data_IF_021320012762
#
_entry.id   IF_021320012762
#
_cell.length_a   1.000
_cell.length_b   1.000
_cell.length_c   1.000
_cell.angle_alpha   90.00
_cell.angle_beta   90.00
_cell.angle_gamma   90.00
#
_symmetry.space_group_name_H-M   'P 1'
#
loop_
_entity.id
_entity.type
_entity.pdbx_description
1 polymer ?
#
# COMPACT_ATOMS: atom_id res chain seq x y z
N UNK A 1 -0.18 -8.26 -34.26
CA UNK A 1 -0.34 -8.83 -33.43
C UNK A 1 -1.51 -7.80 -32.36
N UNK A 2 -2.91 -8.36 -31.91
CA UNK A 2 -3.86 -7.69 -31.32
C UNK A 2 -3.89 -7.17 -29.78
N UNK A 3 -3.18 -5.95 -29.97
CA UNK A 3 -3.13 -5.60 -28.34
C UNK A 3 -4.42 -5.75 -27.64
N UNK A 4 -4.61 -6.77 -26.38
CA UNK A 4 -5.95 -6.54 -25.71
C UNK A 4 -5.44 -5.33 -25.10
N UNK A 5 -6.44 -4.38 -25.52
CA UNK A 5 -6.36 -3.04 -24.06
C UNK A 5 -6.82 -3.84 -22.99
N UNK A 6 -6.24 -3.73 -22.25
CA UNK A 6 -6.59 -3.57 -20.62
C UNK A 6 -7.32 -2.68 -20.16
N UNK A 7 -8.92 -2.58 -19.86
CA UNK A 7 -10.13 -1.58 -19.61
C UNK A 7 -9.42 -1.15 -18.30
N UNK A 8 -9.36 0.52 -18.41
CA UNK A 8 -8.95 0.88 -16.90
C UNK A 8 -10.02 0.29 -15.98
N UNK A 9 -8.99 0.48 -15.04
CA UNK A 9 -10.11 0.11 -13.79
C UNK A 9 -11.00 0.72 -13.67
N UNK A 10 -12.32 0.53 -13.44
CA UNK A 10 -13.79 1.38 -13.36
C UNK A 10 -13.06 2.78 -12.39
N UNK A 11 -13.03 3.49 -13.58
CA UNK A 11 -13.37 4.88 -12.41
C UNK A 11 -14.34 5.22 -11.76
N UNK A 12 -14.51 4.45 -10.65
CA UNK A 12 -15.81 5.02 -9.84
C UNK A 12 -15.73 6.48 -9.82
N UNK A 13 -17.06 6.89 -10.33
CA UNK A 13 -17.69 8.11 -10.54
C UNK A 13 -16.77 9.31 -9.79
N UNK A 14 -15.51 10.18 -10.69
CA UNK A 14 -14.53 10.82 -10.00
C UNK A 14 -15.10 11.77 -8.88
N UNK A 15 -16.78 11.88 -8.47
CA UNK A 15 -16.89 13.06 -7.87
C UNK A 15 -17.71 12.55 -6.65
N UNK A 16 -17.20 11.19 -5.98
CA UNK A 16 -18.07 11.39 -4.57
C UNK A 16 -16.42 11.40 -3.91
N UNK A 17 -16.00 12.80 -4.00
CA UNK A 17 -15.19 12.94 -2.85
C UNK A 17 -15.72 12.90 -1.84
N UNK A 18 -15.40 11.23 -1.22
CA UNK A 18 -15.54 10.91 0.34
C UNK A 18 -15.00 12.23 0.71
N UNK A 19 -15.39 13.33 2.09
CA UNK A 19 -14.85 13.79 2.70
C UNK A 19 -15.03 13.07 4.20
N UNK A 20 -14.27 12.24 4.50
CA UNK A 20 -14.22 11.19 5.06
C UNK A 20 -13.14 11.21 5.77
N UNK A 21 -12.42 10.68 6.71
CA UNK A 21 -11.49 10.65 7.67
C UNK A 21 -10.53 9.56 7.10
N UNK A 22 -10.51 9.34 5.94
CA UNK A 22 -9.68 8.50 5.12
C UNK A 22 -9.33 9.56 3.65
N UNK A 23 -10.04 10.85 3.57
CA UNK A 23 -9.26 11.67 2.72
C UNK A 23 -7.81 12.13 2.91
N UNK A 24 -6.80 12.30 1.92
CA UNK A 24 -5.34 12.81 2.19
C UNK A 24 -5.47 14.02 2.69
N UNK A 25 -6.45 15.22 2.49
CA UNK A 25 -6.53 16.48 3.23
C UNK A 25 -7.34 16.32 4.22
N UNK A 26 -7.82 15.32 4.95
CA UNK A 26 -8.98 15.24 6.34
C UNK A 26 -7.47 15.97 7.73
N UNK A 27 -6.91 14.93 7.47
CA UNK A 27 -5.88 15.87 8.88
C UNK A 27 -5.61 17.28 8.88
N UNK A 28 -5.17 17.59 7.80
CA UNK A 28 -5.32 19.72 7.58
C UNK A 28 -6.64 20.53 7.68
N UNK A 29 -7.46 19.46 7.14
CA UNK A 29 -9.18 20.08 7.74
C UNK A 29 -9.54 19.45 9.18
N UNK A 30 -8.91 18.56 9.42
CA UNK A 30 -9.22 18.62 11.21
C UNK A 30 -8.57 19.83 12.23
N UNK A 31 -7.39 20.13 11.07
CA UNK A 31 -6.69 21.16 12.17
C UNK A 31 -7.06 22.64 12.11
N UNK A 32 -7.32 22.64 10.71
CA UNK A 32 -7.82 23.90 10.05
C UNK A 32 -9.54 24.26 11.46
N UNK A 33 -10.39 22.94 11.26
CA UNK A 33 -11.55 23.25 12.02
C UNK A 33 -11.18 23.63 13.71
N UNK A 34 -10.59 22.58 14.07
CA UNK A 34 -10.05 22.49 15.31
C UNK A 34 -10.30 24.11 16.68
N UNK A 35 -9.85 25.20 15.19
CA UNK A 35 -9.49 25.92 15.62
C UNK A 35 -10.92 27.33 15.70
N UNK A 36 -12.23 26.79 15.26
CA UNK A 36 -13.49 27.40 15.61
C UNK A 36 -14.79 26.34 15.81
N UNK A 37 -14.29 25.19 16.11
CA UNK A 37 -15.65 24.59 15.79
C UNK A 37 -16.28 24.63 16.99
N UNK A 38 -17.92 24.48 17.25
CA UNK A 38 -18.90 25.13 18.12
C UNK A 38 -19.42 23.40 18.14
N UNK A 39 -19.53 22.61 17.40
CA UNK A 39 -20.03 21.73 17.20
C UNK A 39 -20.37 20.60 16.25
N UNK A 40 -20.60 19.23 17.21
CA UNK A 40 -19.86 18.29 16.45
C UNK A 40 -21.12 17.63 15.12
N UNK A 41 -22.60 18.21 15.14
CA UNK A 41 -23.25 18.38 14.34
C UNK A 41 -22.92 18.51 12.80
N UNK A 42 -21.90 19.29 12.88
CA UNK A 42 -21.25 20.37 11.61
C UNK A 42 -20.52 19.66 10.53
N UNK A 43 -19.99 18.78 11.72
CA UNK A 43 -18.30 17.90 11.22
C UNK A 43 -18.65 16.49 9.41
N UNK A 44 -18.33 17.07 8.89
CA UNK A 44 -18.74 16.32 7.64
C UNK A 44 -17.63 15.30 7.91
N UNK A 45 -18.11 13.65 7.30
CA UNK A 45 -17.30 12.93 7.91
C UNK A 45 -16.89 12.96 9.20
N UNK A 46 -17.28 13.51 10.31
CA UNK A 46 -16.50 13.32 11.41
C UNK A 46 -15.65 14.50 11.39
N UNK A 47 -14.95 15.14 10.75
CA UNK A 47 -13.42 15.62 10.72
C UNK A 47 -13.77 17.25 10.58
N UNK A 48 -14.58 17.81 10.06
CA UNK A 48 -14.38 19.20 9.58
C UNK A 48 -15.38 19.93 9.23
N UNK A 49 -15.36 20.85 9.48
CA UNK A 49 -16.83 21.61 8.61
C UNK A 49 -16.60 22.04 6.99
N UNK A 50 -17.39 22.06 6.12
CA UNK A 50 -17.29 22.31 4.72
C UNK A 50 -16.19 23.11 4.31
N UNK A 51 -16.18 24.61 5.18
CA UNK A 51 -15.20 25.60 4.62
C UNK A 51 -14.05 25.27 5.06
N UNK A 52 -13.62 24.26 6.29
CA UNK A 52 -12.07 23.58 6.22
C UNK A 52 -11.92 22.95 5.13
N UNK A 53 -12.80 21.78 4.93
CA UNK A 53 -12.48 20.83 3.51
C UNK A 53 -12.00 21.70 2.76
N UNK A 54 -12.77 23.08 2.31
CA UNK A 54 -12.83 23.57 0.85
C UNK A 54 -11.22 24.40 0.79
N UNK A 55 -10.99 24.89 2.29
CA UNK A 55 -9.42 25.77 2.24
C UNK A 55 -8.31 24.80 2.84
N UNK A 56 -8.72 23.57 3.09
CA UNK A 56 -7.72 22.55 2.78
C UNK A 56 -7.61 21.62 1.49
N UNK A 57 -8.05 21.68 0.70
CA UNK A 57 -8.22 20.97 -0.56
C UNK A 57 -7.63 22.48 -1.13
N UNK A 58 -7.95 23.44 -0.98
CA UNK A 58 -7.38 24.90 -2.01
C UNK A 58 -5.89 25.25 -1.88
N UNK A 59 -5.69 24.95 -0.32
CA UNK A 59 -4.01 25.21 0.54
C UNK A 59 -3.22 24.55 -0.36
N UNK A 60 -4.03 22.69 -0.42
CA UNK A 60 -2.98 21.95 -0.88
C UNK A 60 -3.24 21.96 -2.62
N UNK A 61 -3.61 22.29 -3.30
CA UNK A 61 -3.67 22.53 -4.14
C UNK A 61 -2.80 23.88 -4.98
N UNK A 62 -2.90 24.57 -4.24
CA UNK A 62 -1.98 26.30 -4.22
C UNK A 62 -0.39 25.69 -3.71
N UNK A 63 0.05 24.82 -3.33
CA UNK A 63 1.16 24.29 -2.83
C UNK A 63 1.55 23.03 -3.68
N UNK A 64 0.87 22.40 -4.47
CA UNK A 64 1.22 21.68 -5.65
C UNK A 64 1.63 22.85 -6.69
N UNK A 65 0.78 23.58 -7.08
CA UNK A 65 1.30 25.14 -7.91
C UNK A 65 2.73 25.73 -7.47
N UNK A 66 2.67 25.63 -6.61
CA UNK A 66 4.09 26.84 -5.87
C UNK A 66 5.11 26.15 -5.83
N UNK A 67 4.88 24.61 -5.96
CA UNK A 67 5.90 23.75 -5.68
C UNK A 67 5.95 23.01 -7.58
N UNK A 68 5.45 23.53 -8.20
CA UNK A 68 5.30 23.32 -9.79
C UNK A 68 4.97 21.46 -9.98
N UNK A 69 4.50 20.80 -8.96
CA UNK A 69 3.56 20.04 -9.22
C UNK A 69 2.41 19.64 -10.14
N UNK A 70 2.29 18.40 -11.22
CA UNK A 70 1.15 18.10 -11.75
C UNK A 70 0.25 17.95 -11.49
N UNK A 71 -0.86 18.74 -11.20
CA UNK A 71 -2.32 18.89 -11.25
C UNK A 71 -3.12 17.32 -11.15
N UNK A 72 -2.83 16.99 -12.72
CA UNK A 72 -3.22 15.86 -13.24
C UNK A 72 -1.81 15.15 -13.65
N UNK A 73 -1.86 13.70 -12.49
CA UNK A 73 -0.93 12.53 -12.74
C UNK A 73 -1.45 11.68 -13.16
N UNK A 74 -1.14 11.10 -15.06
CA UNK A 74 -1.67 10.02 -15.71
C UNK A 74 -0.95 8.61 -14.62
N UNK A 75 -1.54 8.17 -13.59
CA UNK A 75 -0.83 6.86 -13.17
C UNK A 75 -0.07 6.36 -14.23
N UNK A 76 1.26 6.09 -14.11
CA UNK A 76 1.72 4.63 -14.79
C UNK A 76 1.57 3.36 -14.57
N UNK A 77 0.80 2.67 -15.67
CA UNK A 77 0.21 1.59 -15.23
C UNK A 77 1.46 0.40 -14.94
N UNK A 78 2.53 1.03 -15.06
CA UNK A 78 3.84 -0.20 -14.67
C UNK A 78 4.27 0.07 -13.30
N UNK A 79 3.55 1.28 -12.64
CA UNK A 79 3.99 1.69 -11.18
C UNK A 79 3.79 0.92 -10.61
N UNK A 80 4.77 0.52 -9.12
CA UNK A 80 4.08 -0.65 -8.26
C UNK A 80 4.12 0.53 -7.30
N UNK A 81 3.17 0.25 -6.19
CA UNK A 81 3.01 0.75 -5.01
C UNK A 81 3.70 -0.55 -4.28
N UNK A 82 5.11 0.03 -3.89
CA UNK A 82 6.28 -0.96 -2.45
C UNK A 82 5.65 -0.30 -1.52
N UNK A 83 5.41 0.43 -0.90
CA UNK A 83 4.62 0.24 0.43
C UNK A 83 3.53 -0.79 0.56
N UNK A 84 2.50 -1.05 -0.55
CA UNK A 84 1.33 -1.76 -0.41
C UNK A 84 2.10 -2.96 -0.58
N UNK A 85 3.13 -3.51 -1.61
CA UNK A 85 3.59 -4.71 -0.86
C UNK A 85 4.60 -5.23 -0.41
N UNK A 86 4.83 -4.31 0.40
CA UNK A 86 5.93 -4.43 1.68
C UNK A 86 4.97 -4.49 2.64
N UNK A 87 3.46 -3.98 3.10
CA UNK A 87 2.44 -4.38 4.24
C UNK A 87 2.21 -5.77 3.70
N UNK A 88 1.71 -6.26 2.43
CA UNK A 88 1.48 -7.32 1.89
C UNK A 88 2.37 -8.37 2.23
N UNK A 89 3.50 -8.39 1.78
CA UNK A 89 4.86 -8.96 2.56
C UNK A 89 4.82 -9.91 3.84
N UNK A 90 5.25 -8.59 5.02
CA UNK A 90 4.89 -8.37 6.15
C UNK A 90 4.14 -9.34 7.21
N UNK A 91 2.73 -9.06 6.27
CA UNK A 91 1.30 -10.05 7.16
C UNK A 91 1.30 -11.93 6.69
N UNK A 92 2.71 -11.54 5.47
CA UNK A 92 2.55 -13.23 4.85
C UNK A 92 4.08 -13.98 5.53
N UNK A 93 3.41 -14.98 5.98
CA UNK A 93 4.50 -15.92 6.42
C UNK A 93 4.83 -16.99 5.20
N UNK A 94 6.48 -16.79 4.90
CA UNK A 94 6.97 -17.25 3.72
C UNK A 94 7.02 -18.65 3.41
N UNK A 95 6.52 -19.62 4.83
CA UNK A 95 6.17 -21.30 4.95
C UNK A 95 4.73 -21.16 4.71
N UNK A 96 4.05 -20.13 4.36
CA UNK A 96 2.61 -20.26 4.16
C UNK A 96 2.19 -21.37 2.73
N UNK A 97 0.90 -21.99 2.80
CA UNK A 97 0.88 -22.79 1.64
C UNK A 97 0.75 -21.49 0.36
N UNK A 98 0.45 -22.07 -1.01
CA UNK A 98 0.06 -20.97 -2.18
C UNK A 98 -1.34 -20.55 -1.66
N UNK A 99 -2.37 -20.97 -1.62
CA UNK A 99 -3.46 -20.82 -1.49
C UNK A 99 -3.73 -19.59 -0.34
N UNK A 100 -2.93 -20.17 0.44
CA UNK A 100 -3.38 -18.80 1.92
C UNK A 100 -2.25 -17.32 1.04
N UNK A 101 -1.25 -17.65 0.53
CA UNK A 101 -0.98 -16.54 -0.06
C UNK A 101 -1.95 -15.77 -0.91
N UNK A 102 -2.54 -16.45 -1.97
CA UNK A 102 -3.28 -15.89 -2.77
C UNK A 102 -4.21 -15.40 -1.75
N UNK A 103 -4.77 -15.80 -1.26
CA UNK A 103 -5.91 -15.22 -0.23
C UNK A 103 -5.55 -14.16 0.07
N UNK A 104 -4.11 -14.01 0.96
CA UNK A 104 -4.00 -12.59 1.79
C UNK A 104 -3.35 -11.11 0.63
N UNK A 105 -2.57 -11.65 -0.94
CA UNK A 105 -2.43 -10.81 -1.34
C UNK A 105 -4.23 -10.11 -2.18
N UNK A 106 -5.08 -10.91 -2.15
CA UNK A 106 -6.17 -10.77 -2.25
C UNK A 106 -6.78 -9.33 -1.58
N UNK A 107 -6.77 -10.05 -0.24
CA UNK A 107 -7.02 -8.88 1.11
C UNK A 107 -6.03 -7.97 0.83
N UNK A 108 -5.22 -7.35 0.45
CA UNK A 108 -4.44 -6.04 0.10
C UNK A 108 -5.10 -5.57 -0.72
N UNK A 109 -6.30 -6.08 -1.69
CA UNK A 109 -6.37 -5.05 -3.16
C UNK A 109 -5.39 -4.87 -3.79
N UNK A 110 -4.81 -5.57 -3.78
CA UNK A 110 -2.90 -5.20 -4.87
C UNK A 110 -3.22 -5.50 -6.15
N UNK A 111 -2.86 -4.85 -7.06
CA UNK A 111 -2.54 -4.31 -8.64
C UNK A 111 -2.78 -6.25 -8.86
N UNK A 112 -2.44 -6.37 -10.39
CA UNK A 112 -2.05 -7.84 -10.98
C UNK A 112 -0.64 -7.65 -11.27
N UNK A 113 0.05 -6.30 -10.83
CA UNK A 113 1.24 -6.11 -10.90
C UNK A 113 2.22 -6.36 -9.87
N UNK A 114 1.80 -5.69 -8.54
CA UNK A 114 2.30 -5.43 -7.40
C UNK A 114 1.93 -6.97 -6.81
N UNK A 115 0.78 -7.74 -7.46
CA UNK A 115 0.66 -9.39 -7.04
C UNK A 115 2.07 -10.53 -7.19
N UNK A 116 2.04 -9.62 -8.52
CA UNK A 116 3.26 -10.14 -9.20
C UNK A 116 4.75 -9.98 -8.76
N UNK A 117 4.89 -8.85 -8.09
CA UNK A 117 6.53 -8.71 -7.10
C UNK A 117 6.21 -8.62 -6.09
N UNK A 118 5.37 -8.94 -5.18
CA UNK A 118 5.06 -9.86 -3.76
C UNK A 118 5.11 -11.10 -3.90
N UNK A 119 4.90 -11.64 -4.87
CA UNK A 119 5.23 -13.18 -5.13
C UNK A 119 6.79 -13.46 -5.48
N UNK A 120 7.39 -12.55 -6.71
CA UNK A 120 8.74 -12.92 -6.87
C UNK A 120 9.55 -12.39 -5.38
N UNK A 121 9.15 -11.75 -4.57
CA UNK A 121 10.08 -11.44 -3.70
C UNK A 121 9.68 -12.07 -2.57
N UNK A 122 8.42 -12.64 -2.20
CA UNK A 122 8.54 -13.93 -1.50
C UNK A 122 9.46 -15.35 -1.62
N UNK A 123 9.38 -15.63 -3.03
CA UNK A 123 10.24 -16.56 -3.63
C UNK A 123 11.90 -16.26 -3.12
N UNK A 124 11.83 -15.16 -3.63
CA UNK A 124 13.67 -14.89 -3.31
C UNK A 124 13.49 -15.03 -1.70
N UNK A 125 12.73 -14.71 -0.53
CA UNK A 125 12.94 -15.19 0.76
C UNK A 125 13.06 -16.58 0.69
N UNK A 126 12.10 -17.38 0.45
CA UNK A 126 11.85 -18.50 0.58
C UNK A 126 13.45 -19.21 -0.21
N UNK A 127 14.34 -19.32 -1.04
CA UNK A 127 15.19 -19.67 -1.67
C UNK A 127 16.76 -19.15 -0.33
N UNK A 128 16.54 -17.82 0.14
CA UNK A 128 17.50 -17.97 1.00
C UNK A 128 17.11 -18.62 2.43
N UNK A 129 16.21 -18.53 3.01
CA UNK A 129 15.75 -19.40 4.00
C UNK A 129 16.49 -20.96 3.86
N UNK A 130 16.07 -21.56 2.52
CA UNK A 130 16.47 -23.15 2.43
C UNK A 130 18.20 -23.09 2.41
N UNK A 131 18.88 -22.20 1.44
CA UNK A 131 19.77 -22.21 1.74
C UNK A 131 20.54 -21.99 3.04
N UNK A 132 20.08 -21.30 3.92
CA UNK A 132 20.24 -21.33 5.13
C UNK A 132 19.95 -22.29 5.88
N UNK A 133 19.37 -23.23 5.75
CA UNK A 133 18.62 -24.08 6.05
C UNK A 133 19.54 -25.58 6.21
N UNK A 134 19.91 -25.64 4.75
CA UNK A 134 21.14 -26.29 4.09
C UNK A 134 22.48 -25.97 5.04
N UNK A 135 22.65 -25.19 5.10
CA UNK A 135 23.82 -24.65 5.65
C UNK A 135 24.32 -25.42 6.99
N UNK A 136 23.33 -25.08 7.98
CA UNK A 136 23.05 -25.07 9.34
C UNK A 136 23.05 -26.73 9.41
N UNK A 137 22.19 -27.50 8.65
CA UNK A 137 22.45 -29.06 8.66
C UNK A 137 23.47 -29.68 8.41
N UNK A 138 24.16 -29.21 7.56
CA UNK A 138 25.15 -29.38 7.17
C UNK A 138 26.69 -29.00 8.21
N UNK A 139 26.98 -28.10 8.76
CA UNK A 139 27.38 -27.58 9.70
C UNK A 139 27.19 -28.40 11.57
N UNK A 140 25.84 -29.07 11.26
CA UNK A 140 25.16 -29.78 12.76
C UNK A 140 25.97 -31.24 12.08
N UNK A 141 25.86 -31.65 11.29
CA UNK A 141 26.45 -32.80 10.60
C UNK A 141 27.98 -33.02 10.83
N UNK A 142 28.79 -32.48 10.70
CA UNK A 142 30.21 -32.37 10.05
C UNK A 142 30.52 -31.97 11.93
N UNK A 143 29.74 -31.79 13.22
CA UNK A 143 29.96 -31.48 14.49
C UNK A 143 29.76 -32.99 15.08
N UNK A 144 28.89 -34.10 14.42
CA UNK A 144 28.73 -35.10 14.76
C UNK A 144 29.46 -36.56 14.61
N UNK A 145 30.38 -35.71 13.38
CA UNK A 145 31.00 -36.73 12.92
C UNK A 145 32.39 -36.68 13.24
N UNK A 146 32.84 -35.07 14.08
CA UNK A 146 34.07 -35.37 14.55
C UNK A 146 34.34 -35.13 15.50
N UNK A 147 33.12 -35.29 16.66
CA UNK A 147 32.99 -35.06 18.43
C UNK A 147 33.60 -36.61 19.12
N UNK A 148 33.52 -37.51 17.97
CA UNK A 148 33.83 -38.97 18.47
C UNK A 148 35.33 -39.00 18.29
N UNK A 149 36.08 -38.94 19.21
CA UNK A 149 37.45 -38.99 19.20
C UNK A 149 37.86 -39.14 21.54
#
# INVERSE_FOLDING_TARGET
MPVKAIAPAAAGDPLEVLWTAGHPVAEAAGRICSSHWSSFSDLIGGVACRLCWEEAIWKDRMFAEECDLPLDIDPDPSYIDEIAVEKALRSLDPTSSEARIDFALTEFALTELERHEARRRLAQLRDRRGVRRFACSRAAAARRAGGGR
#
